data_IF_572875241727
#
_entry.id   IF_572875241727
#
_cell.length_a   1.000
_cell.length_b   1.000
_cell.length_c   1.000
_cell.angle_alpha   90.00
_cell.angle_beta   90.00
_cell.angle_gamma   90.00
#
_symmetry.space_group_name_H-M   'P 1'
#
loop_
_entity.id
_entity.type
_entity.pdbx_description
1 polymer ?
#
# COMPACT_ATOMS: atom_id res chain seq x y z
N UNK A 1 3.88 13.60 -6.24
CA UNK A 1 2.22 13.49 -5.61
C UNK A 1 1.52 14.45 -6.96
N UNK A 2 0.78 14.33 -7.75
CA UNK A 2 0.02 14.72 -8.14
C UNK A 2 -1.21 15.51 -7.66
N UNK A 3 -1.95 16.76 -7.34
CA UNK A 3 -2.36 17.21 -6.49
C UNK A 3 -4.06 16.62 -6.95
N UNK A 4 -3.80 16.90 -8.05
CA UNK A 4 -5.65 16.84 -8.88
C UNK A 4 -5.80 15.75 -9.81
N UNK A 5 -4.99 14.13 -9.59
CA UNK A 5 -5.20 13.33 -10.35
C UNK A 5 -4.79 12.22 -9.27
N UNK A 6 -5.89 11.17 -9.38
CA UNK A 6 -5.60 9.67 -8.44
C UNK A 6 -4.02 8.60 -9.37
N UNK A 7 -3.79 9.05 -10.02
CA UNK A 7 -2.49 8.35 -10.74
C UNK A 7 -1.50 8.19 -9.80
N UNK A 8 -1.05 7.24 -9.10
CA UNK A 8 -0.02 6.88 -8.14
C UNK A 8 1.26 7.48 -9.15
N UNK A 9 2.15 7.81 -8.30
CA UNK A 9 3.46 8.09 -8.73
C UNK A 9 4.68 7.61 -7.97
N UNK A 10 5.91 6.73 -8.36
CA UNK A 10 6.76 6.61 -7.55
C UNK A 10 8.28 7.25 -7.61
N UNK A 11 8.64 7.92 -6.64
CA UNK A 11 9.80 8.74 -6.24
C UNK A 11 10.98 7.30 -6.05
N UNK A 12 11.68 7.92 -7.27
CA UNK A 12 13.11 7.25 -7.01
C UNK A 12 14.58 7.69 -6.11
N UNK A 13 14.46 7.00 -5.86
CA UNK A 13 16.59 7.71 -4.62
C UNK A 13 17.47 6.92 -4.53
N UNK A 14 18.16 7.64 -5.68
CA UNK A 14 19.84 6.63 -5.64
C UNK A 14 20.75 6.59 -4.85
N UNK A 15 21.54 6.20 -4.22
CA UNK A 15 22.42 7.07 -3.43
C UNK A 15 23.86 6.06 -4.03
N UNK A 16 24.78 6.57 -4.15
CA UNK A 16 26.20 6.24 -5.02
C UNK A 16 26.74 5.09 -3.75
N UNK A 17 27.25 5.79 -2.40
CA UNK A 17 27.31 4.46 -1.64
C UNK A 17 26.26 4.54 -0.25
N UNK A 18 25.78 3.08 -0.10
CA UNK A 18 25.02 2.49 1.13
C UNK A 18 25.87 2.11 2.09
N UNK A 19 27.56 1.73 1.77
CA UNK A 19 27.84 1.52 3.33
C UNK A 19 28.36 2.60 4.38
N UNK A 20 28.98 2.00 5.82
CA UNK A 20 28.87 2.64 6.72
C UNK A 20 29.91 4.31 6.29
N UNK A 21 29.85 5.24 6.23
CA UNK A 21 30.45 6.13 5.28
C UNK A 21 31.19 7.19 6.88
N UNK A 22 32.46 6.98 7.02
CA UNK A 22 32.95 7.78 7.98
C UNK A 22 32.93 8.20 9.16
N UNK A 23 32.77 9.49 9.39
CA UNK A 23 32.19 10.04 10.70
C UNK A 23 30.53 9.92 11.13
N UNK A 24 30.05 9.68 10.07
CA UNK A 24 28.65 9.71 10.13
C UNK A 24 28.18 8.79 11.04
N UNK A 25 28.52 7.48 10.97
CA UNK A 25 28.25 6.12 11.35
C UNK A 25 26.57 5.52 11.41
N UNK A 26 26.85 5.90 9.42
CA UNK A 26 25.43 5.60 8.99
C UNK A 26 25.48 3.68 8.97
N UNK A 27 23.98 3.33 9.03
CA UNK A 27 23.82 1.85 8.97
C UNK A 27 24.36 1.49 7.42
N UNK A 28 25.08 0.39 7.48
CA UNK A 28 25.08 -0.44 6.22
C UNK A 28 24.16 -0.81 5.58
N UNK A 29 23.75 -0.65 4.78
CA UNK A 29 22.42 -0.81 3.61
C UNK A 29 23.11 -1.15 2.25
N UNK A 30 23.73 -1.75 2.16
CA UNK A 30 24.55 -2.45 1.23
C UNK A 30 23.58 -3.86 0.92
N UNK A 31 23.24 -3.59 -0.62
CA UNK A 31 22.14 -4.98 -0.92
C UNK A 31 20.75 -4.74 -0.53
N UNK A 32 20.26 -3.43 0.29
CA UNK A 32 18.85 -3.34 0.60
C UNK A 32 18.43 -1.86 -0.08
N UNK A 33 17.09 -2.18 -0.38
CA UNK A 33 16.09 -1.15 -1.27
C UNK A 33 15.36 -0.80 0.00
N UNK A 34 15.06 0.26 0.09
CA UNK A 34 14.07 0.58 0.93
C UNK A 34 12.82 1.21 0.47
N UNK A 35 11.72 0.37 0.57
CA UNK A 35 10.16 0.50 -0.22
C UNK A 35 9.29 1.42 1.28
N UNK A 36 8.76 2.29 0.26
CA UNK A 36 7.89 3.17 1.16
C UNK A 36 6.37 3.16 0.54
N UNK A 37 5.59 2.89 1.03
CA UNK A 37 4.19 3.16 0.66
C UNK A 37 3.29 4.33 1.28
N UNK A 38 3.10 5.26 0.04
CA UNK A 38 2.49 6.36 0.85
C UNK A 38 1.47 6.79 -0.01
N UNK A 39 0.77 5.41 -0.63
CA UNK A 39 -0.63 5.87 -1.06
C UNK A 39 -1.83 6.64 -0.74
N UNK A 40 -1.71 5.74 0.67
CA UNK A 40 -3.10 5.85 1.32
C UNK A 40 -2.70 7.20 2.42
N UNK A 41 -1.56 8.06 1.96
CA UNK A 41 -1.00 8.80 3.59
C UNK A 41 -1.82 10.44 2.50
N UNK A 42 -2.04 11.82 3.55
CA UNK A 42 -2.10 12.71 2.83
C UNK A 42 -4.20 12.81 3.04
N UNK A 43 -4.20 13.87 3.66
CA UNK A 43 -5.93 14.91 3.89
C UNK A 43 -6.34 15.40 2.44
N UNK A 44 -7.74 15.03 2.05
CA UNK A 44 -8.39 15.77 1.66
C UNK A 44 -8.90 17.24 1.66
N UNK A 45 -8.02 17.75 0.78
CA UNK A 45 -8.49 19.71 1.07
C UNK A 45 -9.24 20.42 0.77
N UNK A 46 -9.80 20.08 -0.68
CA UNK A 46 -10.70 20.04 -1.49
C UNK A 46 -11.24 18.98 -2.11
N UNK A 47 -12.51 18.60 -3.27
CA UNK A 47 -12.94 17.54 -3.96
C UNK A 47 -12.00 16.87 -4.62
N UNK A 48 -11.00 17.78 -5.04
CA UNK A 48 -9.56 16.55 -6.05
C UNK A 48 -8.74 17.12 -5.78
N UNK A 49 -7.88 17.57 -4.62
CA UNK A 49 -6.83 18.20 -3.86
C UNK A 49 -6.28 17.19 -2.27
N UNK A 50 -5.51 16.44 -2.83
CA UNK A 50 -5.09 15.68 -1.70
C UNK A 50 -3.71 16.42 -1.20
N UNK A 51 -3.18 17.08 0.25
CA UNK A 51 -1.99 17.23 0.24
C UNK A 51 -1.74 15.95 1.97
N UNK A 52 0.24 15.96 2.04
CA UNK A 52 0.80 15.44 3.09
C UNK A 52 0.84 16.72 4.03
N UNK A 53 -0.09 16.30 5.20
CA UNK A 53 0.42 16.88 6.41
C UNK A 53 1.99 16.58 7.27
N UNK A 54 2.05 17.41 7.91
CA UNK A 54 3.32 17.43 8.21
C UNK A 54 3.30 16.25 9.27
N UNK A 55 2.52 15.33 9.95
CA UNK A 55 2.81 14.40 10.32
C UNK A 55 3.38 12.97 9.27
N UNK A 56 2.28 13.47 8.31
CA UNK A 56 3.16 12.36 7.07
C UNK A 56 4.14 12.52 6.23
N UNK A 57 4.71 13.82 6.20
CA UNK A 57 5.79 13.92 6.01
C UNK A 57 6.92 13.40 6.75
N UNK A 58 6.99 13.84 8.34
CA UNK A 58 7.44 13.87 9.51
C UNK A 58 7.74 11.91 9.59
N UNK A 59 6.86 11.46 9.47
CA UNK A 59 6.44 9.63 9.24
C UNK A 59 7.47 9.36 7.95
N UNK A 60 7.28 9.49 6.92
CA UNK A 60 8.41 9.22 6.06
C UNK A 60 9.62 9.25 5.98
N UNK A 61 9.82 11.14 6.71
CA UNK A 61 11.51 11.34 7.14
C UNK A 61 12.22 10.54 7.96
N UNK A 62 11.26 10.23 9.14
CA UNK A 62 11.57 9.75 10.31
C UNK A 62 12.06 8.24 9.73
N UNK A 63 11.29 7.15 9.12
CA UNK A 63 11.42 6.07 8.76
C UNK A 63 12.85 6.02 7.76
N UNK A 64 13.08 6.80 7.05
CA UNK A 64 13.80 7.09 5.90
C UNK A 64 15.40 7.50 7.12
N UNK A 65 15.26 8.32 7.91
CA UNK A 65 16.36 8.72 8.71
C UNK A 65 16.84 7.59 9.74
N UNK A 66 15.66 6.46 10.31
CA UNK A 66 16.03 5.45 11.05
C UNK A 66 16.68 4.00 9.96
N UNK A 67 16.17 4.11 8.89
CA UNK A 67 16.89 2.98 8.01
C UNK A 67 18.44 3.36 7.87
N UNK A 68 18.40 5.01 7.21
CA UNK A 68 19.85 4.99 7.36
C UNK A 68 20.65 5.02 8.65
N UNK A 69 20.14 5.29 9.48
CA UNK A 69 20.71 5.67 11.20
C UNK A 69 21.55 7.20 10.59
N UNK A 70 20.79 7.83 10.81
CA UNK A 70 21.11 9.18 10.45
C UNK A 70 20.73 9.47 12.10
N UNK A 71 21.83 10.51 12.37
CA UNK A 71 21.71 11.42 13.63
C UNK A 71 20.40 11.98 13.98
N UNK A 72 19.46 12.73 12.77
CA UNK A 72 18.39 13.09 13.13
C UNK A 72 17.05 12.27 13.46
N UNK A 73 17.66 10.25 13.15
CA UNK A 73 16.41 9.72 13.97
C UNK A 73 16.56 9.65 15.40
N UNK A 74 17.69 9.87 16.16
CA UNK A 74 18.15 9.99 17.56
C UNK A 74 18.33 8.54 17.58
N UNK A 75 17.51 8.24 18.47
CA UNK A 75 17.52 6.58 19.31
C UNK A 75 16.67 5.63 18.54
N UNK A 76 15.82 6.15 17.53
CA UNK A 76 14.80 5.55 16.96
C UNK A 76 15.70 4.27 15.75
N UNK A 77 15.22 3.21 15.92
CA UNK A 77 15.85 2.02 15.17
C UNK A 77 14.57 1.95 13.87
N UNK A 78 15.44 1.23 13.06
CA UNK A 78 14.05 0.85 11.67
C UNK A 78 13.71 -0.49 12.06
N UNK A 79 12.55 -0.35 11.45
CA UNK A 79 11.67 -1.29 11.96
C UNK A 79 10.72 -1.76 10.39
N UNK A 80 10.16 -2.40 9.69
CA UNK A 80 9.46 -2.87 8.67
C UNK A 80 7.98 -2.85 9.46
N UNK A 81 7.21 -1.86 8.60
CA UNK A 81 6.00 -1.85 8.80
C UNK A 81 4.97 -2.32 7.76
N UNK A 82 4.10 -3.72 7.72
CA UNK A 82 3.15 -3.63 7.47
C UNK A 82 2.49 -2.93 6.63
N UNK A 83 2.14 -2.74 5.44
CA UNK A 83 1.41 -1.59 4.62
C UNK A 83 2.26 -0.45 4.33
N UNK A 84 3.16 -0.30 5.20
CA UNK A 84 3.65 1.26 5.20
C UNK A 84 5.10 1.35 4.63
N UNK A 85 6.06 0.03 5.40
CA UNK A 85 7.52 0.08 4.77
C UNK A 85 8.31 -1.19 4.79
N UNK A 86 9.25 -1.41 3.99
CA UNK A 86 9.82 -2.53 3.97
C UNK A 86 11.17 -2.39 3.52
N UNK A 87 12.17 -3.33 4.13
CA UNK A 87 13.58 -3.02 3.63
C UNK A 87 14.03 -4.55 2.70
N UNK A 88 13.93 -4.13 1.64
CA UNK A 88 13.98 -5.91 0.81
C UNK A 88 15.66 -6.19 0.25
N UNK A 89 16.03 -6.92 0.26
CA UNK A 89 17.21 -7.40 0.28
C UNK A 89 17.21 -7.49 -1.44
N UNK A 90 18.53 -7.40 -2.04
CA UNK A 90 18.80 -8.09 -3.59
C UNK A 90 17.85 -9.13 -4.12
N UNK A 91 18.22 -10.03 -2.86
CA UNK A 91 17.99 -11.17 -3.34
C UNK A 91 16.43 -11.34 -3.44
N UNK A 92 15.56 -10.84 -2.38
CA UNK A 92 14.17 -10.97 -2.56
C UNK A 92 13.69 -10.15 -3.59
N UNK A 93 14.84 -9.04 -4.10
CA UNK A 93 13.75 -7.83 -5.46
C UNK A 93 14.51 -9.10 -6.92
N UNK A 94 15.30 -10.15 -6.36
CA UNK A 94 15.30 -11.05 -7.88
C UNK A 94 14.32 -12.19 -8.23
N UNK A 95 13.85 -12.69 -6.82
CA UNK A 95 12.91 -13.75 -6.63
C UNK A 95 11.94 -13.03 -7.33
N UNK A 96 11.63 -11.68 -7.42
CA UNK A 96 10.27 -10.68 -7.70
C UNK A 96 10.69 -10.34 -9.15
N UNK A 97 11.78 -11.54 -10.00
CA UNK A 97 11.62 -10.31 -11.21
C UNK A 97 11.96 -8.99 -11.16
N UNK A 98 12.95 -8.55 -10.48
CA UNK A 98 13.12 -7.30 -10.68
C UNK A 98 12.57 -5.89 -10.73
N UNK A 99 11.05 -6.42 -10.27
CA UNK A 99 9.85 -5.75 -9.88
C UNK A 99 10.08 -5.03 -8.93
N UNK A 100 9.94 -3.39 -8.91
CA UNK A 100 10.00 -2.68 -7.70
C UNK A 100 8.92 -1.62 -7.50
N UNK A 101 7.54 -2.01 -7.47
CA UNK A 101 6.51 -1.37 -6.72
C UNK A 101 6.62 -1.33 -5.52
N UNK A 102 5.99 -0.81 -4.57
CA UNK A 102 6.25 -1.05 -3.34
C UNK A 102 5.32 -1.28 -2.46
N UNK A 103 3.61 -1.61 -2.99
CA UNK A 103 2.80 -2.73 -2.87
C UNK A 103 3.10 -4.01 -2.59
N UNK A 104 4.52 -4.51 -3.42
CA UNK A 104 4.39 -6.13 -3.83
C UNK A 104 5.21 -6.37 -2.39
N UNK A 105 6.25 -5.72 -1.50
CA UNK A 105 7.22 -5.65 -0.67
C UNK A 105 6.47 -5.18 0.64
N UNK A 106 6.06 -4.29 1.04
CA UNK A 106 5.29 -3.39 2.15
C UNK A 106 3.98 -4.57 2.88
N UNK A 107 4.16 -5.32 1.66
CA UNK A 107 2.55 -6.46 2.19
C UNK A 107 1.13 -5.34 2.61
N UNK A 108 0.29 -6.28 2.75
CA UNK A 108 -0.87 -5.30 3.56
C UNK A 108 -0.89 -5.03 5.00
N UNK A 109 -1.52 -3.68 5.32
CA UNK A 109 -1.70 -3.65 6.39
C UNK A 109 -2.40 -4.35 6.98
N UNK A 110 -2.32 -5.08 7.97
CA UNK A 110 -3.30 -5.58 9.10
C UNK A 110 -4.40 -4.86 9.00
N UNK A 111 -5.53 -5.33 8.47
CA UNK A 111 -6.73 -4.38 9.04
C UNK A 111 -6.74 -5.80 10.54
N UNK A 112 -7.77 -4.82 11.16
CA UNK A 112 -7.85 -5.02 12.43
C UNK A 112 -9.26 -5.99 12.35
N UNK A 113 -9.66 -6.67 10.98
CA UNK A 113 -9.79 -7.90 10.63
C UNK A 113 -9.34 -8.92 10.94
N UNK A 114 -8.91 -9.33 11.91
CA UNK A 114 -8.75 -10.68 12.30
C UNK A 114 -9.47 -11.82 11.97
N UNK A 115 -9.75 -11.78 10.79
CA UNK A 115 -10.04 -12.86 9.99
C UNK A 115 -9.85 -14.08 10.21
N UNK A 116 -9.85 -14.67 11.11
CA UNK A 116 -8.75 -16.24 11.64
C UNK A 116 -9.54 -17.03 10.69
N UNK A 117 -10.18 -16.71 9.62
CA UNK A 117 -11.21 -17.68 8.88
C UNK A 117 -10.05 -17.67 7.82
N UNK A 118 -9.75 -19.74 7.48
CA UNK A 118 -9.14 -20.19 6.32
C UNK A 118 -9.41 -19.30 5.35
N UNK A 119 -8.33 -18.96 4.66
CA UNK A 119 -8.51 -18.79 3.04
C UNK A 119 -9.45 -19.14 2.26
N UNK A 120 -9.69 -20.65 2.64
CA UNK A 120 -10.33 -21.84 1.96
C UNK A 120 -11.97 -21.09 2.03
N UNK A 121 -12.27 -21.20 3.24
CA UNK A 121 -13.52 -20.74 3.77
C UNK A 121 -14.15 -19.77 3.20
N UNK A 122 -13.13 -18.47 3.05
CA UNK A 122 -13.33 -17.33 3.18
C UNK A 122 -13.47 -17.24 1.38
N UNK A 123 -12.92 -18.21 0.94
CA UNK A 123 -13.35 -18.60 -0.49
C UNK A 123 -14.66 -19.00 -0.62
N UNK A 124 -15.23 -19.96 -0.11
CA UNK A 124 -16.10 -20.66 0.17
C UNK A 124 -17.21 -19.76 0.15
N UNK A 125 -17.27 -18.68 1.52
CA UNK A 125 -18.08 -18.33 1.58
C UNK A 125 -18.40 -16.65 0.97
N UNK A 126 -17.51 -16.22 0.38
CA UNK A 126 -18.13 -15.05 -0.96
C UNK A 126 -18.01 -15.74 -2.37
N UNK A 127 -18.16 -17.43 -2.41
CA UNK A 127 -18.68 -17.73 -3.45
C UNK A 127 -20.56 -17.91 -3.29
N UNK A 128 -20.41 -18.17 -2.09
CA UNK A 128 -21.98 -18.31 -2.34
C UNK A 128 -22.72 -17.14 -2.00
N UNK A 129 -22.48 -16.00 -1.30
CA UNK A 129 -22.52 -14.78 -1.22
C UNK A 129 -22.91 -14.46 -3.05
N UNK A 130 -21.87 -14.60 -3.53
CA UNK A 130 -21.94 -13.90 -4.57
C UNK A 130 -23.22 -14.83 -5.77
N UNK A 131 -23.01 -15.99 -5.58
CA UNK A 131 -24.19 -16.93 -6.52
C UNK A 131 -25.75 -16.14 -5.84
N UNK A 132 -25.47 -16.03 -4.43
CA UNK A 132 -26.73 -15.12 -4.07
C UNK A 132 -27.07 -13.83 -4.40
N UNK A 133 -26.08 -13.30 -4.97
CA UNK A 133 -26.41 -11.62 -5.80
C UNK A 133 -27.06 -12.24 -6.99
N UNK A 134 -26.17 -12.90 -7.73
CA UNK A 134 -26.38 -13.34 -9.49
C UNK A 134 -28.02 -14.05 -9.43
N UNK A 135 -28.69 -14.49 -8.51
CA UNK A 135 -29.76 -15.00 -8.47
C UNK A 135 -30.78 -13.87 -7.99
N UNK A 136 -30.63 -13.14 -7.21
CA UNK A 136 -31.09 -12.00 -6.59
C UNK A 136 -31.02 -10.59 -8.09
N UNK A 137 -29.96 -10.32 -8.54
CA UNK A 137 -29.81 -10.00 -9.75
C UNK A 137 -30.71 -10.15 -11.32
N UNK A 138 -30.95 -11.20 -11.56
CA UNK A 138 -31.85 -12.17 -12.37
C UNK A 138 -33.89 -12.30 -11.66
N UNK A 139 -33.56 -11.72 -10.60
CA UNK A 139 -35.14 -11.62 -10.33
C UNK A 139 -35.45 -10.50 -10.56
N UNK A 140 -34.75 -9.33 -9.59
CA UNK A 140 -35.05 -8.13 -10.33
C UNK A 140 -34.43 -7.89 -11.40
N UNK A 141 -34.14 -8.22 -12.41
CA UNK A 141 -34.30 -7.69 -13.73
C UNK A 141 -35.91 -8.35 -14.47
N UNK A 142 -36.11 -9.45 -13.89
CA UNK A 142 -37.21 -10.00 -14.32
C UNK A 142 -38.27 -9.37 -14.16
N UNK A 143 -38.53 -8.54 -12.66
CA UNK A 143 -39.10 -7.40 -12.04
C UNK A 143 -39.31 -6.24 -12.99
N UNK A 144 -38.39 -5.36 -13.21
CA UNK A 144 -37.87 -4.33 -14.39
C UNK A 144 -38.50 -4.69 -15.44
N UNK A 145 -38.16 -5.52 -16.58
CA UNK A 145 -38.97 -5.85 -17.47
C UNK A 145 -40.28 -6.33 -17.28
N UNK A 146 -41.21 -7.15 -16.44
CA UNK A 146 -42.19 -7.10 -16.48
C UNK A 146 -42.72 -5.45 -16.30
N UNK A 147 -42.41 -4.79 -15.58
CA UNK A 147 -42.61 -3.12 -15.29
C UNK A 147 -42.67 -2.10 -16.95
N UNK A 148 -41.73 -2.76 -17.22
CA UNK A 148 -41.42 -1.93 -18.64
C UNK A 148 -42.29 -2.28 -19.75
N UNK A 149 -42.65 -3.60 -19.61
CA UNK A 149 -44.06 -4.22 -20.28
C UNK A 149 -45.23 -3.98 -20.32
N UNK A 150 -45.43 -3.45 -19.12
CA UNK A 150 -46.91 -2.69 -18.86
C UNK A 150 -46.67 -1.30 -19.08
N UNK A 151 -46.16 -0.64 -19.25
CA UNK A 151 -45.74 0.64 -20.08
C UNK A 151 -45.71 0.72 -21.16
N UNK A 152 -45.70 0.11 -22.17
CA UNK A 152 -45.68 -0.13 -23.37
C UNK A 152 -47.78 -0.05 -23.90
N UNK A 153 -48.21 0.57 -23.82
CA UNK A 153 -49.51 1.04 -24.43
C UNK A 153 -49.40 1.80 -25.59
#
# INVERSE_FOLDING_TARGET
>A
LFRTTQIPACLWFFAKDKGPQGSRRLTDRRGEVLFIDARDMGTMVDRAERVLTDEDIARIADTYHAWRGTPSAGDKKYEDVPGFCYSASLQEIREHDHVLTPGRYVGSAATDDDDDEPIADKIERLKKELFAHFEESARLEREVRTQLERLDV
#
